data_IF_701991156717
#
_entry.id   IF_701991156717
#
_cell.length_a   1.000
_cell.length_b   1.000
_cell.length_c   1.000
_cell.angle_alpha   90.00
_cell.angle_beta   90.00
_cell.angle_gamma   90.00
#
_symmetry.space_group_name_H-M   'P 1'
#
loop_
_entity.id
_entity.type
_entity.pdbx_description
1 polymer ?
#
# COMPACT_ATOMS: atom_id res chain seq x y z
N UNK A 1 -8.19 7.50 3.69
CA UNK A 1 -8.36 8.69 4.04
C UNK A 1 -7.26 9.62 3.75
N UNK A 2 -6.52 9.39 4.88
CA UNK A 2 -5.13 10.11 4.80
C UNK A 2 -4.44 10.29 3.57
N UNK A 3 -3.98 9.64 2.63
CA UNK A 3 -3.58 9.68 1.44
C UNK A 3 -4.67 10.84 0.24
N UNK A 4 -5.49 10.79 0.29
CA UNK A 4 -6.75 11.21 -0.71
C UNK A 4 -6.43 12.89 -0.10
N UNK A 5 -6.40 12.95 1.59
CA UNK A 5 -5.72 14.23 2.16
C UNK A 5 -5.04 15.08 1.88
N UNK A 6 -3.54 14.12 2.01
CA UNK A 6 -2.58 14.48 1.31
C UNK A 6 -2.54 14.89 -0.10
N UNK A 7 -2.81 14.14 -0.73
CA UNK A 7 -2.97 14.51 -2.26
C UNK A 7 -3.61 15.97 -2.94
N UNK A 8 -4.94 16.10 -1.64
CA UNK A 8 -5.75 17.46 -2.11
C UNK A 8 -4.70 18.82 -2.06
N UNK A 9 -3.72 18.32 -0.94
CA UNK A 9 -2.81 19.51 -0.59
C UNK A 9 -1.72 19.74 -1.15
N UNK A 10 -1.59 18.57 -2.34
CA UNK A 10 0.08 18.71 -3.30
C UNK A 10 0.97 17.85 -2.50
N UNK A 11 0.50 17.01 -1.23
CA UNK A 11 1.92 16.18 -0.76
C UNK A 11 1.62 14.95 -1.32
N UNK A 12 2.76 13.90 -1.85
CA UNK A 12 3.22 12.83 -1.98
C UNK A 12 3.13 12.10 -0.40
N UNK A 13 2.73 10.50 -0.67
CA UNK A 13 2.65 9.70 0.41
C UNK A 13 2.82 8.29 -0.44
N UNK A 14 3.57 7.53 1.03
CA UNK A 14 4.09 6.14 0.26
C UNK A 14 4.09 5.34 1.81
N UNK A 15 3.17 4.23 1.56
CA UNK A 15 3.13 2.87 2.54
C UNK A 15 4.47 2.42 2.10
N UNK A 16 5.18 2.11 3.71
CA UNK A 16 6.20 1.18 3.35
C UNK A 16 5.74 0.02 4.26
N UNK A 17 6.72 -1.04 3.75
CA UNK A 17 6.56 -2.57 4.63
C UNK A 17 8.29 -2.32 5.59
N UNK A 18 8.90 -1.25 5.73
CA UNK A 18 9.79 -1.44 6.16
C UNK A 18 10.47 -1.73 7.99
N UNK A 19 9.04 -0.86 8.75
CA UNK A 19 9.27 -1.57 9.69
C UNK A 19 8.70 -3.20 10.11
N UNK A 20 8.22 -3.83 9.28
CA UNK A 20 7.92 -5.23 9.34
C UNK A 20 9.34 -6.06 8.52
N UNK A 21 9.91 -5.27 8.29
CA UNK A 21 11.68 -5.98 7.74
C UNK A 21 12.77 -5.44 8.70
N UNK A 22 12.48 -5.24 10.03
CA UNK A 22 12.89 -5.25 11.12
C UNK A 22 12.99 -3.70 11.54
N UNK A 23 12.60 -3.12 10.83
CA UNK A 23 12.87 -1.21 11.45
C UNK A 23 11.58 -1.20 12.70
N UNK A 24 10.97 -2.03 12.94
CA UNK A 24 9.72 -1.73 13.96
C UNK A 24 10.34 -1.26 15.77
N UNK A 25 11.61 -2.04 15.72
CA UNK A 25 12.10 -1.58 17.52
C UNK A 25 12.72 0.12 17.18
N UNK A 26 14.03 0.17 16.48
CA UNK A 26 14.07 1.53 16.06
C UNK A 26 12.41 2.67 15.77
N UNK A 27 11.44 2.30 15.15
CA UNK A 27 10.20 3.30 15.31
C UNK A 27 9.57 3.41 16.46
N UNK A 28 9.81 2.47 17.40
CA UNK A 28 9.14 2.15 18.82
C UNK A 28 9.98 2.98 19.66
N UNK A 29 11.27 2.67 19.66
CA UNK A 29 12.29 3.11 20.55
C UNK A 29 12.63 5.07 20.32
N UNK A 30 12.35 5.02 18.80
CA UNK A 30 11.92 6.68 18.48
C UNK A 30 11.39 7.51 19.30
N UNK A 31 9.78 7.69 19.23
CA UNK A 31 8.83 7.93 19.75
C UNK A 31 8.18 7.38 20.89
N UNK A 32 8.73 6.22 21.67
CA UNK A 32 7.83 5.59 22.56
C UNK A 32 6.46 5.16 22.63
N UNK A 33 6.27 4.28 20.93
CA UNK A 33 5.40 3.47 21.28
C UNK A 33 5.30 2.60 22.04
N UNK A 34 4.02 2.32 22.99
CA UNK A 34 3.91 1.20 23.95
C UNK A 34 4.09 -0.31 23.35
N UNK A 35 4.60 -1.46 23.98
CA UNK A 35 4.69 -2.57 23.67
C UNK A 35 3.57 -3.39 23.51
N UNK A 36 2.92 -3.09 24.04
CA UNK A 36 0.81 -3.71 23.62
C UNK A 36 0.79 -3.34 22.58
N UNK A 37 0.80 -2.06 21.98
CA UNK A 37 0.30 -1.45 20.56
C UNK A 37 0.60 -2.00 19.52
N UNK A 38 -0.06 -2.66 18.33
CA UNK A 38 0.44 -3.36 16.89
C UNK A 38 0.72 -1.79 15.90
N UNK A 39 2.00 -1.83 15.44
CA UNK A 39 2.40 -1.29 14.39
C UNK A 39 1.94 -1.72 12.85
N UNK A 40 0.38 -1.66 12.85
CA UNK A 40 -0.20 -2.00 11.63
C UNK A 40 0.69 -1.12 10.31
N UNK A 41 0.97 -0.24 9.99
CA UNK A 41 1.67 0.51 8.95
C UNK A 41 2.28 1.58 9.20
N UNK A 42 3.08 2.38 8.54
CA UNK A 42 3.90 3.56 8.53
C UNK A 42 3.90 3.92 6.70
N UNK A 43 3.72 5.63 6.74
CA UNK A 43 4.55 5.55 5.49
C UNK A 43 4.73 7.49 5.65
N UNK A 44 5.80 7.68 4.73
CA UNK A 44 6.13 9.02 4.27
C UNK A 44 5.55 9.76 3.79
N UNK A 45 5.23 11.21 4.08
CA UNK A 45 4.94 12.29 3.50
C UNK A 45 5.48 13.60 3.37
N UNK A 46 5.88 14.28 2.21
CA UNK A 46 6.80 15.38 1.38
C UNK A 46 5.79 15.88 0.63
N UNK A 47 6.38 17.26 0.13
CA UNK A 47 5.93 17.50 -1.52
C UNK A 47 6.69 17.05 -2.25
N UNK A 48 6.67 16.46 -3.39
CA UNK A 48 7.19 15.20 -4.24
C UNK A 48 8.36 16.44 -5.21
N UNK A 49 9.43 15.40 -5.12
CA UNK A 49 10.44 16.78 -6.30
C UNK A 49 9.78 16.43 -7.50
N UNK A 50 9.31 16.77 -8.60
CA UNK A 50 9.29 16.53 -10.16
C UNK A 50 7.90 16.50 -10.43
N UNK A 51 7.58 15.23 -11.46
CA UNK A 51 6.58 15.45 -11.59
C UNK A 51 5.88 13.51 -11.77
N UNK A 52 5.27 13.38 -10.87
CA UNK A 52 4.31 12.15 -10.37
C UNK A 52 3.10 11.68 -10.92
N UNK A 53 2.35 11.02 -12.38
CA UNK A 53 1.68 10.76 -12.79
C UNK A 53 1.12 9.73 -12.44
N UNK A 54 -0.22 9.35 -13.48
CA UNK A 54 -1.08 8.33 -13.09
C UNK A 54 -0.19 6.77 -13.31
N UNK A 55 -0.92 6.31 -11.93
CA UNK A 55 -0.27 4.66 -12.30
C UNK A 55 -0.91 3.76 -12.96
N UNK A 56 -0.37 2.74 -13.45
CA UNK A 56 -0.86 1.82 -14.55
C UNK A 56 -2.28 0.94 -12.85
N UNK A 57 -2.89 0.56 -13.84
CA UNK A 57 -3.95 -0.38 -12.83
C UNK A 57 -4.14 -1.46 -13.82
N UNK A 58 -4.73 -2.42 -13.01
CA UNK A 58 -5.06 -4.35 -13.99
C UNK A 58 -6.68 -3.44 -14.16
N UNK A 59 -6.86 -4.25 -15.55
CA UNK A 59 -8.38 -3.64 -16.01
C UNK A 59 -9.48 -3.99 -15.44
N UNK A 60 -10.34 -3.75 -14.87
CA UNK A 60 -11.71 -3.91 -14.03
C UNK A 60 -11.97 -5.24 -14.05
N UNK A 61 -11.76 -5.85 -14.74
CA UNK A 61 -12.83 -7.07 -15.03
C UNK A 61 -11.67 -8.10 -14.42
N UNK A 62 -10.24 -7.90 -13.86
CA UNK A 62 -9.03 -8.97 -13.72
C UNK A 62 -9.48 -8.65 -12.13
N UNK A 63 -10.04 -7.91 -11.69
CA UNK A 63 -9.86 -7.58 -10.19
C UNK A 63 -11.63 -7.43 -9.45
N UNK A 64 -12.37 -7.27 -9.94
CA UNK A 64 -13.33 -7.16 -9.72
C UNK A 64 -14.83 -8.77 -9.88
N UNK A 65 -14.94 -9.09 -8.96
CA UNK A 65 -15.92 -10.03 -9.09
C UNK A 65 -17.09 -9.47 -8.54
N UNK A 66 -18.43 -9.93 -9.23
CA UNK A 66 -19.82 -9.98 -8.81
C UNK A 66 -20.31 -10.98 -8.24
N UNK A 67 -21.10 -11.36 -7.07
CA UNK A 67 -21.47 -12.49 -6.32
C UNK A 67 -20.42 -13.59 -6.18
N UNK A 68 -19.35 -13.63 -6.66
CA UNK A 68 -18.65 -15.17 -6.48
C UNK A 68 -16.90 -14.57 -6.74
N UNK A 69 -16.05 -14.96 -6.07
CA UNK A 69 -14.85 -15.32 -6.84
C UNK A 69 -14.43 -16.04 -7.96
N UNK A 70 -13.67 -15.58 -8.81
CA UNK A 70 -13.59 -16.31 -9.99
C UNK A 70 -12.09 -16.49 -9.97
N UNK A 71 -11.49 -17.88 -9.76
CA UNK A 71 -10.16 -18.07 -9.50
C UNK A 71 -9.22 -18.41 -11.14
N UNK A 72 -10.49 -18.31 -12.20
CA UNK A 72 -9.89 -18.89 -13.37
C UNK A 72 -9.13 -17.54 -14.04
N UNK A 73 -9.84 -16.59 -13.13
CA UNK A 73 -9.63 -14.85 -14.08
C UNK A 73 -9.12 -13.98 -13.08
N UNK A 74 -9.06 -14.68 -11.58
CA UNK A 74 -8.15 -13.64 -10.64
C UNK A 74 -6.90 -13.53 -10.82
N UNK A 75 -5.57 -13.21 -11.01
CA UNK A 75 -4.65 -12.38 -11.53
C UNK A 75 -3.84 -12.17 -10.11
N UNK A 76 -3.76 -11.88 -9.06
CA UNK A 76 -3.95 -11.12 -7.58
C UNK A 76 -2.72 -12.82 -7.53
N UNK A 77 -2.27 -12.71 -6.40
CA UNK A 77 -0.89 -13.46 -6.39
C UNK A 77 -1.33 -14.96 -6.26
N UNK A 78 -2.53 -15.35 -6.27
CA UNK A 78 -3.43 -16.99 -6.19
C UNK A 78 -4.27 -16.58 -7.21
N UNK A 79 -4.01 -17.29 -8.29
CA UNK A 79 -4.94 -17.37 -9.60
C UNK A 79 -4.56 -17.64 -10.43
N UNK A 80 -5.65 -18.87 -11.49
CA UNK A 80 -4.54 -19.15 -12.36
C UNK A 80 -4.28 -17.84 -13.98
N UNK A 81 -5.14 -16.85 -13.50
CA UNK A 81 -4.95 -15.47 -14.56
C UNK A 81 -4.32 -14.88 -14.20
N UNK A 82 -2.73 -15.56 -13.00
CA UNK A 82 -1.88 -14.55 -12.42
C UNK A 82 -1.04 -14.88 -13.57
N UNK A 83 -0.34 -13.49 -14.50
CA UNK A 83 0.78 -13.61 -14.88
C UNK A 83 2.02 -13.69 -14.38
N UNK A 84 2.67 -14.55 -15.11
CA UNK A 84 4.17 -14.61 -14.92
C UNK A 84 5.01 -13.55 -14.96
N UNK A 85 5.84 -13.60 -13.57
CA UNK A 85 7.04 -12.94 -13.25
C UNK A 85 7.18 -12.09 -14.52
#
# INVERSE_FOLDING_TARGET
NFYLAARAQGLGACITSWASYGGERELRDAVGIPDEWVLAGHGVVGWPRGRHGPVRRRPLSDVVFRNHWDPDRADITYGRGARPR
#
